data_IF_401695486343
#
_entry.id   IF_401695486343
#
_cell.length_a   1.000
_cell.length_b   1.000
_cell.length_c   1.000
_cell.angle_alpha   90.00
_cell.angle_beta   90.00
_cell.angle_gamma   90.00
#
_symmetry.space_group_name_H-M   'P 1'
#
loop_
_entity.id
_entity.type
_entity.pdbx_description
1 polymer ?
#
# COMPACT_ATOMS: atom_id res chain seq x y z
N UNK A 1 35.17 -15.61 28.19
CA UNK A 1 34.80 -14.94 26.74
C UNK A 1 33.33 -15.61 26.11
N UNK A 2 32.15 -15.04 26.57
CA UNK A 2 31.16 -15.66 25.80
C UNK A 2 30.48 -14.79 25.09
N UNK A 3 30.53 -15.10 23.85
CA UNK A 3 29.89 -14.81 22.37
C UNK A 3 28.43 -15.28 22.19
N UNK A 4 27.48 -14.39 23.25
CA UNK A 4 26.22 -14.43 23.26
C UNK A 4 26.00 -13.58 22.06
N UNK A 5 26.12 -14.51 20.76
CA UNK A 5 25.30 -14.13 19.47
C UNK A 5 23.92 -14.75 19.35
N UNK A 6 23.01 -13.73 20.05
CA UNK A 6 21.12 -14.01 19.93
C UNK A 6 21.47 -13.82 18.63
N UNK A 7 20.68 -15.05 18.42
CA UNK A 7 19.77 -15.29 17.34
C UNK A 7 18.68 -14.48 16.98
N UNK A 8 18.62 -12.99 16.30
CA UNK A 8 17.47 -12.35 16.49
C UNK A 8 16.49 -12.97 15.39
N UNK A 9 15.22 -13.73 16.51
CA UNK A 9 14.47 -14.36 15.64
C UNK A 9 13.33 -13.47 15.06
N UNK A 10 13.44 -13.63 13.57
CA UNK A 10 13.08 -13.03 12.52
C UNK A 10 11.39 -13.41 13.35
N UNK A 11 10.53 -12.40 12.52
CA UNK A 11 9.01 -12.26 12.83
C UNK A 11 8.01 -13.42 11.79
N UNK A 12 7.50 -13.88 11.72
CA UNK A 12 7.33 -15.07 10.73
C UNK A 12 6.82 -14.06 9.43
N UNK A 13 6.60 -14.18 8.04
CA UNK A 13 6.62 -13.79 6.65
C UNK A 13 5.14 -13.46 6.89
N UNK A 14 5.01 -12.31 6.65
CA UNK A 14 3.74 -11.47 6.78
C UNK A 14 3.08 -11.75 5.08
N UNK A 15 1.56 -12.25 5.23
CA UNK A 15 0.93 -12.07 4.05
C UNK A 15 0.38 -11.00 3.42
N UNK A 16 0.57 -10.15 2.36
CA UNK A 16 -0.10 -9.18 1.74
C UNK A 16 -0.72 -9.43 0.61
N UNK A 17 -2.32 -8.68 1.11
CA UNK A 17 -3.17 -9.52 -0.44
C UNK A 17 -3.39 -7.93 -1.00
N UNK A 18 -2.92 -7.72 -2.23
CA UNK A 18 -2.89 -6.71 -3.28
C UNK A 18 -4.46 -6.90 -3.59
N UNK A 19 -4.53 -5.50 -3.56
CA UNK A 19 -6.56 -4.91 -3.71
C UNK A 19 -6.03 -4.06 -5.45
N UNK A 20 -6.72 -4.21 -6.19
CA UNK A 20 -6.48 -3.72 -7.56
C UNK A 20 -8.15 -3.55 -8.05
N UNK A 21 -9.35 -2.45 -7.20
CA UNK A 21 -10.36 -1.99 -8.29
C UNK A 21 -10.30 -0.92 -8.67
N UNK A 22 -10.85 -0.07 -9.17
CA UNK A 22 -10.82 0.85 -10.31
C UNK A 22 -12.09 1.97 -9.28
N UNK A 23 -12.70 1.87 -8.24
CA UNK A 23 -12.83 2.82 -7.41
C UNK A 23 -12.51 2.40 -5.77
N UNK A 24 -12.93 3.95 -5.06
CA UNK A 24 -12.35 3.61 -4.01
C UNK A 24 -13.72 2.68 -2.75
N UNK A 25 -14.80 2.71 -3.34
CA UNK A 25 -15.42 2.08 -2.25
C UNK A 25 -15.27 0.42 -2.67
N UNK A 26 -15.02 0.27 -4.13
CA UNK A 26 -14.39 -1.26 -4.15
C UNK A 26 -13.12 -1.69 -3.60
N UNK A 27 -12.58 -0.76 -3.41
CA UNK A 27 -10.88 -0.91 -2.62
C UNK A 27 -11.33 -1.46 -1.20
N UNK A 28 -11.75 -0.28 -0.44
CA UNK A 28 -12.83 -0.73 0.83
C UNK A 28 -13.41 -2.16 1.08
N UNK A 29 -14.32 -2.43 0.12
CA UNK A 29 -14.65 -3.84 0.09
C UNK A 29 -13.61 -4.71 0.11
N UNK A 30 -12.61 -4.65 -0.50
CA UNK A 30 -11.81 -5.72 -0.97
C UNK A 30 -10.73 -5.50 0.50
N UNK A 31 -11.09 -4.73 0.94
CA UNK A 31 -9.64 -4.30 2.57
C UNK A 31 -10.71 -5.45 3.15
N UNK A 32 -11.89 -5.04 3.85
CA UNK A 32 -12.40 -6.26 4.73
C UNK A 32 -12.43 -7.27 4.30
N UNK A 33 -12.98 -8.16 2.95
CA UNK A 33 -12.54 -9.35 2.14
C UNK A 33 -10.72 -9.67 2.36
N UNK A 34 -9.86 -9.33 2.45
CA UNK A 34 -8.78 -9.75 2.77
C UNK A 34 -8.69 -9.94 4.56
N UNK A 35 -9.14 -8.73 4.82
CA UNK A 35 -9.14 -9.62 6.86
C UNK A 35 -9.92 -10.77 6.63
N UNK A 36 -10.83 -10.74 6.62
CA UNK A 36 -11.66 -11.82 6.37
C UNK A 36 -10.88 -13.50 6.22
N UNK A 37 -10.50 -12.90 4.69
CA UNK A 37 -9.23 -13.86 4.40
C UNK A 37 -7.95 -14.10 5.38
N UNK A 38 -7.64 -13.67 6.36
CA UNK A 38 -6.48 -13.62 6.94
C UNK A 38 -5.78 -12.84 6.35
N UNK A 39 -5.43 -12.44 6.33
CA UNK A 39 -4.41 -11.46 4.96
C UNK A 39 -3.78 -10.74 6.44
N UNK A 40 -2.41 -10.09 6.52
CA UNK A 40 -1.67 -9.68 7.19
C UNK A 40 -1.70 -8.23 7.48
N UNK A 41 -1.37 -7.70 6.27
CA UNK A 41 -1.81 -6.77 5.33
C UNK A 41 -2.12 -6.57 4.01
N UNK A 42 -2.61 -5.28 3.55
CA UNK A 42 -3.09 -5.02 2.21
C UNK A 42 -2.15 -3.60 1.77
N UNK A 43 -1.90 -4.39 -0.27
CA UNK A 43 -1.55 -3.53 -1.03
C UNK A 43 -2.21 -2.47 -1.55
N UNK A 44 -2.62 -1.56 -1.39
CA UNK A 44 -3.74 -0.64 -2.17
C UNK A 44 -2.76 -0.28 -3.81
N UNK A 45 -3.15 -1.18 -4.87
CA UNK A 45 -2.56 -0.57 -6.19
C UNK A 45 -3.59 0.99 -6.32
N UNK A 46 -2.93 2.08 -6.32
CA UNK A 46 -3.45 3.46 -6.87
C UNK A 46 -3.65 3.49 -8.40
N UNK A 47 -2.59 3.03 -8.99
CA UNK A 47 -2.70 2.74 -10.41
C UNK A 47 -3.54 1.97 -11.40
N UNK A 48 -4.50 1.66 -10.16
CA UNK A 48 -5.73 0.87 -10.71
C UNK A 48 -6.72 1.50 -10.49
N UNK A 49 -6.69 2.77 -10.12
CA UNK A 49 -8.19 3.77 -9.81
C UNK A 49 -8.28 4.42 -10.78
N UNK A 50 -9.69 4.26 -11.66
CA UNK A 50 -9.91 5.15 -12.66
C UNK A 50 -9.93 6.47 -12.08
N UNK A 51 -10.66 7.22 -11.18
CA UNK A 51 -11.11 8.26 -10.65
C UNK A 51 -9.99 8.50 -9.35
N UNK A 52 -8.81 9.74 -9.33
CA UNK A 52 -8.51 9.26 -7.72
C UNK A 52 -8.19 10.76 -7.25
N UNK A 53 -8.47 11.19 -6.20
CA UNK A 53 -8.35 12.80 -5.22
C UNK A 53 -7.63 12.56 -4.18
N UNK A 54 -6.22 12.42 -4.81
CA UNK A 54 -5.48 12.07 -3.78
C UNK A 54 -5.78 12.47 -1.87
N UNK A 55 -6.04 13.44 -1.97
CA UNK A 55 -5.94 13.88 -0.35
C UNK A 55 -6.93 13.28 0.24
N UNK A 56 -8.35 13.27 -0.30
CA UNK A 56 -9.87 12.78 0.40
C UNK A 56 -9.71 11.09 0.03
N UNK A 57 -9.19 10.56 -1.16
CA UNK A 57 -8.97 9.04 -1.21
C UNK A 57 -8.83 8.49 -0.21
N UNK A 58 -6.98 9.07 -0.54
CA UNK A 58 -5.78 8.30 0.49
C UNK A 58 -6.65 8.21 2.30
N UNK A 59 -7.12 9.47 2.54
CA UNK A 59 -7.86 9.90 3.81
C UNK A 59 -8.80 8.43 3.90
N UNK A 60 -9.69 8.35 3.15
CA UNK A 60 -10.89 7.32 3.32
C UNK A 60 -10.11 5.95 3.31
N UNK A 61 -9.32 5.55 2.23
CA UNK A 61 -8.75 4.61 2.07
C UNK A 61 -8.06 3.87 3.53
N UNK A 62 -7.07 5.15 4.47
CA UNK A 62 -6.27 4.56 5.78
C UNK A 62 -7.20 4.45 7.00
N UNK A 63 -8.31 5.61 6.96
CA UNK A 63 -9.31 5.42 8.17
C UNK A 63 -10.44 4.37 7.99
N UNK A 64 -10.21 3.37 7.10
CA UNK A 64 -11.28 2.58 6.80
C UNK A 64 -10.91 0.97 6.86
N UNK A 65 -9.22 1.40 6.41
CA UNK A 65 -8.43 -0.46 6.31
C UNK A 65 -8.68 -0.90 8.10
N UNK A 66 -8.70 -2.17 7.46
CA UNK A 66 -8.89 -2.89 9.04
C UNK A 66 -7.58 -3.56 9.22
N UNK A 67 -6.69 -3.39 7.98
CA UNK A 67 -5.47 -3.77 8.29
C UNK A 67 -4.22 -2.72 7.83
N UNK A 68 -2.84 -3.02 8.76
CA UNK A 68 -1.51 -2.33 7.69
C UNK A 68 -1.99 -1.98 6.19
N UNK A 69 -1.78 -0.70 5.87
CA UNK A 69 -1.62 -0.45 4.47
C UNK A 69 -0.01 -0.55 4.07
N UNK A 70 0.09 -0.78 2.53
CA UNK A 70 1.12 -0.68 2.19
C UNK A 70 0.55 -0.03 0.86
N UNK A 71 0.99 1.25 0.58
CA UNK A 71 0.75 2.20 -0.53
C UNK A 71 1.43 1.77 -1.68
N UNK A 72 1.14 1.72 -3.20
CA UNK A 72 2.18 1.29 -4.26
C UNK A 72 1.83 2.22 -5.71
N UNK A 73 2.16 2.98 -6.18
CA UNK A 73 1.79 3.85 -7.04
C UNK A 73 2.70 3.51 -8.49
N UNK A 74 2.26 2.50 -8.76
CA UNK A 74 3.11 1.46 -10.09
C UNK A 74 3.10 2.36 -11.38
N UNK A 75 4.37 2.89 -11.83
CA UNK A 75 4.23 3.27 -13.22
C UNK A 75 4.58 2.52 -14.41
N UNK A 76 3.97 2.46 -14.91
CA UNK A 76 4.01 1.83 -16.91
C UNK A 76 5.69 1.47 -16.87
N UNK A 77 6.80 2.00 -16.86
CA UNK A 77 7.82 1.49 -16.86
C UNK A 77 8.22 0.71 -15.95
N UNK A 78 7.75 0.18 -14.73
CA UNK A 78 7.92 -0.88 -14.20
C UNK A 78 6.45 -1.98 -13.96
N UNK A 79 5.73 -1.71 -15.00
CA UNK A 79 4.86 -3.02 -15.26
C UNK A 79 3.00 -2.56 -14.76
N UNK A 80 3.27 -1.29 -13.90
CA UNK A 80 2.25 -0.51 -13.59
C UNK A 80 1.27 -0.08 -14.68
N UNK A 81 0.59 1.03 -14.06
CA UNK A 81 -0.68 1.55 -14.73
C UNK A 81 -0.57 3.08 -14.74
N UNK A 82 0.03 3.34 -13.84
CA UNK A 82 0.73 4.93 -13.65
C UNK A 82 1.35 5.81 -15.26
N UNK A 83 0.78 6.12 -16.09
CA UNK A 83 1.76 7.05 -16.96
C UNK A 83 1.68 8.50 -17.02
N UNK A 84 1.62 8.95 -16.01
CA UNK A 84 1.44 10.89 -15.32
C UNK A 84 2.65 11.27 -15.07
N UNK A 85 3.01 12.39 -14.90
CA UNK A 85 4.13 13.03 -14.00
C UNK A 85 5.12 12.32 -13.34
N UNK A 86 5.88 12.02 -12.97
CA UNK A 86 6.85 11.25 -11.95
C UNK A 86 6.64 12.05 -10.60
N UNK A 87 6.68 13.45 -10.49
CA UNK A 87 6.58 14.61 -9.21
C UNK A 87 5.45 14.05 -8.73
N UNK A 88 4.46 14.51 -9.69
CA UNK A 88 2.93 14.02 -8.69
C UNK A 88 3.08 12.41 -7.83
N UNK A 89 3.40 11.57 -8.96
CA UNK A 89 3.12 10.15 -8.31
C UNK A 89 4.05 10.47 -7.20
N UNK A 90 5.26 10.89 -6.77
CA UNK A 90 5.91 10.89 -5.61
C UNK A 90 5.53 11.57 -5.08
N UNK A 91 4.50 12.28 -5.18
CA UNK A 91 3.66 13.40 -4.05
C UNK A 91 2.79 12.79 -3.66
N UNK A 92 2.04 12.09 -4.34
CA UNK A 92 0.92 11.29 -3.56
C UNK A 92 1.35 10.22 -2.60
N UNK A 93 2.63 9.41 -2.77
CA UNK A 93 3.38 8.56 -1.87
C UNK A 93 3.22 9.41 -0.81
N UNK A 94 4.09 10.58 -0.94
CA UNK A 94 4.71 11.47 0.03
C UNK A 94 3.53 11.37 1.25
N UNK A 95 2.33 12.07 0.74
CA UNK A 95 0.90 12.28 1.20
C UNK A 95 0.60 11.13 2.07
N UNK A 96 0.44 10.09 1.38
CA UNK A 96 0.21 8.88 2.38
C UNK A 96 1.05 8.79 3.27
N UNK A 97 1.75 8.87 3.49
CA UNK A 97 3.24 8.63 4.45
C UNK A 97 2.23 9.57 5.30
N UNK A 98 2.44 11.42 5.06
CA UNK A 98 2.04 12.12 5.99
C UNK A 98 0.67 11.52 6.70
N UNK A 99 -0.30 11.20 5.81
CA UNK A 99 -1.82 10.90 6.32
C UNK A 99 -1.54 9.41 7.32
N UNK A 100 -0.45 8.89 7.25
CA UNK A 100 -0.54 8.08 8.11
C UNK A 100 -0.53 5.90 7.91
N UNK A 101 -0.09 6.33 6.00
CA UNK A 101 0.35 5.13 5.94
C UNK A 101 1.05 4.13 6.57
N UNK A 102 0.70 2.68 6.71
CA UNK A 102 2.30 2.09 7.09
C UNK A 102 3.24 1.75 6.55
N UNK A 103 3.10 1.29 5.30
CA UNK A 103 4.45 1.44 4.26
C UNK A 103 4.03 2.23 3.22
N UNK A 104 5.04 2.42 2.00
CA UNK A 104 4.91 3.09 0.96
C UNK A 104 5.73 2.21 0.05
N UNK A 105 5.34 2.24 -1.16
CA UNK A 105 6.49 1.25 -1.86
C UNK A 105 7.38 2.50 -3.30
N UNK A 106 8.49 2.36 -3.23
CA UNK A 106 8.74 3.26 -4.10
C UNK A 106 10.01 2.52 -5.12
N UNK A 107 9.91 2.43 -6.33
CA UNK A 107 10.83 2.27 -6.93
C UNK A 107 12.36 2.28 -7.25
N UNK A 108 13.10 1.15 -7.05
CA UNK A 108 14.89 1.62 -7.44
C UNK A 108 15.09 1.88 -8.38
N UNK A 109 15.61 3.23 -9.24
CA UNK A 109 16.08 3.46 -10.23
C UNK A 109 17.53 3.85 -10.70
#
# INVERSE_FOLDING_TARGET
MDANGGEMRKNPTLICAPLMADSIDKMVTLMAKAKASTADLVEIRLDSLKNFNPFEDLNVLIKQSPLPTLFTYRPVWEGGQYDGDEKKRLDVLRLAMELGADYIDVELK
#
